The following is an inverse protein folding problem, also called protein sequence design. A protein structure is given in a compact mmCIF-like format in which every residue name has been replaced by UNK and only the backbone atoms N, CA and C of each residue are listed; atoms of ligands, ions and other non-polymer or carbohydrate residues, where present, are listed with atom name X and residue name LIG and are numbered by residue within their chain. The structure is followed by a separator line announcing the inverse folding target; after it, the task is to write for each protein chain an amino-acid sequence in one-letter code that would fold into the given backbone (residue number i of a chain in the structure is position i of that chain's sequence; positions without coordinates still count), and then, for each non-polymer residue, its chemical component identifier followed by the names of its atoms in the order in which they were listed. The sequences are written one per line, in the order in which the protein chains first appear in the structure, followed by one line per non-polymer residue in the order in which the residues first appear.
data_IF_206126042449
#
_entry.id   IF_206126042449
#
_cell.length_a   1.000
_cell.length_b   1.000
_cell.length_c   1.000
_cell.angle_alpha   90.00
_cell.angle_beta   90.00
_cell.angle_gamma   90.00
#
_symmetry.space_group_name_H-M   'P 1'
#
loop_
_entity.id
_entity.type
_entity.pdbx_description
1 polymer ?
#
# COMPACT_ATOMS: atom_id res chain seq x y z
N UNK A 1 0.63 17.24 -35.32
CA UNK A 1 1.27 16.12 -35.30
C UNK A 1 2.23 16.22 -34.09
N UNK A 2 1.85 15.94 -32.78
CA UNK A 2 2.42 15.86 -31.59
C UNK A 2 3.23 15.05 -31.03
N UNK A 3 4.18 14.01 -32.28
CA UNK A 3 4.66 12.86 -32.10
C UNK A 3 5.47 13.45 -30.73
N UNK A 4 4.85 12.47 -29.70
CA UNK A 4 6.01 12.46 -28.14
C UNK A 4 6.96 11.21 -28.87
N UNK A 5 7.89 10.99 -28.68
CA UNK A 5 8.98 10.55 -29.06
C UNK A 5 9.06 9.65 -28.54
N UNK A 6 9.84 8.22 -28.80
CA UNK A 6 10.30 7.01 -27.91
C UNK A 6 9.91 7.28 -26.28
N UNK A 7 9.88 7.95 -25.40
CA UNK A 7 9.72 8.25 -24.37
C UNK A 7 8.57 8.07 -23.31
N UNK A 8 7.52 7.51 -24.01
CA UNK A 8 6.40 7.07 -22.96
C UNK A 8 5.62 7.65 -21.85
N UNK A 9 4.29 8.32 -21.91
CA UNK A 9 3.63 8.88 -21.22
C UNK A 9 3.90 7.44 -19.75
N UNK A 10 4.72 8.07 -18.15
CA UNK A 10 4.47 7.10 -17.58
C UNK A 10 3.68 7.56 -16.15
N UNK A 11 2.81 7.57 -16.28
CA UNK A 11 1.50 7.29 -15.19
C UNK A 11 2.18 6.43 -13.67
N UNK A 12 2.78 7.33 -12.76
CA UNK A 12 2.33 6.08 -11.27
C UNK A 12 1.44 6.26 -11.11
N UNK A 13 1.85 4.78 -10.46
CA UNK A 13 0.09 4.30 -9.74
C UNK A 13 0.68 4.47 -7.99
N UNK A 14 -0.59 4.74 -7.62
CA UNK A 14 -0.40 4.53 -5.92
C UNK A 14 -1.17 3.14 -5.35
N UNK A 15 -0.86 2.56 -4.13
CA UNK A 15 -1.47 2.09 -3.31
C UNK A 15 -1.27 2.20 -2.18
N UNK A 16 -2.71 1.43 -1.82
CA UNK A 16 -2.60 1.82 -0.12
C UNK A 16 -3.26 1.11 0.64
N UNK A 17 -2.67 1.20 1.96
CA UNK A 17 -3.78 0.27 2.79
C UNK A 17 -3.47 0.32 3.76
N UNK A 18 -4.46 -0.75 4.81
CA UNK A 18 -4.72 -0.07 6.46
C UNK A 18 -4.53 -1.56 6.81
N UNK A 19 -4.31 -1.44 8.36
CA UNK A 19 -3.72 -3.02 9.11
C UNK A 19 -4.14 -2.55 10.46
N UNK A 20 -5.09 -3.66 10.52
CA UNK A 20 -5.61 -3.43 12.16
C UNK A 20 -5.66 -4.91 12.72
N UNK A 21 -5.53 -5.28 14.60
CA UNK A 21 -5.86 -6.32 15.05
C UNK A 21 -7.09 -6.80 15.06
N UNK A 22 -7.44 -7.61 14.13
CA UNK A 22 -8.94 -8.51 14.32
C UNK A 22 -9.40 -9.37 15.54
N UNK A 23 -10.00 -8.82 16.64
CA UNK A 23 -9.95 -9.84 17.47
C UNK A 23 -10.68 -10.85 18.03
N UNK A 24 -11.93 -10.50 16.62
CA UNK A 24 -13.07 -11.04 17.03
C UNK A 24 -13.36 -11.91 16.08
N UNK A 25 -12.57 -11.87 14.76
CA UNK A 25 -12.27 -12.85 13.58
C UNK A 25 -13.36 -12.67 12.19
N UNK A 26 -13.78 -11.45 11.88
CA UNK A 26 -15.13 -11.15 11.36
C UNK A 26 -14.45 -10.14 10.06
N UNK A 27 -13.23 -10.05 10.35
CA UNK A 27 -12.30 -9.26 8.83
C UNK A 27 -12.96 -8.01 8.83
N UNK A 28 -13.84 -7.49 9.66
CA UNK A 28 -13.81 -6.12 9.51
C UNK A 28 -12.85 -5.27 11.07
N UNK A 29 -12.93 -3.87 11.16
CA UNK A 29 -12.29 -3.19 11.74
C UNK A 29 -13.51 -2.50 12.91
N UNK A 30 -13.26 -3.06 14.54
CA UNK A 30 -14.59 -2.61 14.83
C UNK A 30 -14.13 -1.92 16.18
N UNK A 31 -14.84 -1.48 16.85
CA UNK A 31 -15.10 -0.09 17.78
C UNK A 31 -13.91 -0.70 19.02
N UNK A 32 -12.88 -0.97 19.07
CA UNK A 32 -11.84 -1.32 20.35
C UNK A 32 -10.87 -2.04 19.67
N UNK A 33 -10.98 -2.16 18.28
CA UNK A 33 -9.66 -3.01 17.54
C UNK A 33 -8.24 -2.25 16.96
N UNK A 34 -7.50 -2.22 17.59
CA UNK A 34 -6.34 -1.45 17.93
C UNK A 34 -5.95 -1.35 16.03
N UNK A 35 -5.19 -0.46 15.58
CA UNK A 35 -4.07 0.15 14.33
C UNK A 35 -3.30 -0.86 15.28
N UNK A 36 -2.54 -1.68 14.15
CA UNK A 36 -1.27 -1.80 13.76
C UNK A 36 0.55 -1.02 12.86
N UNK A 37 0.81 -0.35 13.97
CA UNK A 37 1.58 0.51 13.62
C UNK A 37 3.10 -0.34 13.86
N UNK A 38 4.40 0.41 12.84
CA UNK A 38 5.23 -0.33 12.35
C UNK A 38 5.30 -1.40 11.80
N UNK A 39 4.36 -2.06 10.97
CA UNK A 39 4.57 -3.57 10.69
C UNK A 39 5.04 -3.07 8.91
N UNK A 40 5.72 -3.97 8.97
CA UNK A 40 6.24 -4.39 7.37
C UNK A 40 5.56 -4.96 6.17
N UNK A 41 5.52 -3.84 5.10
CA UNK A 41 4.03 -4.10 4.22
C UNK A 41 5.29 -4.32 2.83
N UNK A 42 4.86 -5.81 2.29
CA UNK A 42 5.93 -6.25 1.32
C UNK A 42 4.71 -6.00 -0.16
N UNK A 43 5.33 -5.13 -0.96
CA UNK A 43 4.20 -5.09 -2.53
C UNK A 43 5.21 -5.62 -3.11
N UNK A 44 4.83 -6.93 -4.42
CA UNK A 44 5.48 -7.10 -5.31
C UNK A 44 4.45 -6.60 -6.56
N UNK A 45 5.33 -5.47 -7.55
CA UNK A 45 4.64 -5.49 -8.77
C UNK A 45 4.68 -6.56 -9.86
N UNK A 46 4.05 -6.33 -10.93
CA UNK A 46 4.00 -7.61 -11.96
C UNK A 46 4.98 -7.86 -12.58
N UNK A 47 6.04 -7.19 -12.29
CA UNK A 47 7.98 -7.40 -12.88
C UNK A 47 8.01 -8.28 -12.04
N UNK A 48 7.86 -8.06 -10.57
CA UNK A 48 8.28 -9.15 -9.50
C UNK A 48 9.68 -8.15 -8.88
N UNK A 49 9.48 -6.83 -9.30
CA UNK A 49 10.30 -5.70 -8.01
C UNK A 49 9.47 -6.02 -6.95
N UNK A 50 10.08 -5.78 -5.73
CA UNK A 50 9.57 -5.74 -4.92
C UNK A 50 9.96 -4.39 -4.21
N UNK A 51 9.41 -3.93 -3.01
CA UNK A 51 9.45 -2.80 -2.28
C UNK A 51 8.69 -2.65 -0.65
N UNK A 52 9.53 -2.69 0.19
CA UNK A 52 8.56 -2.18 1.95
C UNK A 52 8.37 -1.11 2.30
N UNK A 53 6.95 -1.09 2.70
CA UNK A 53 6.65 0.17 2.73
C UNK A 53 6.34 -0.24 4.96
N UNK A 54 6.36 0.58 5.20
CA UNK A 54 5.62 0.84 7.03
C UNK A 54 4.67 1.16 7.36
N UNK A 55 3.41 0.51 7.70
CA UNK A 55 2.30 1.03 8.49
C UNK A 55 3.19 2.41 9.79
N UNK A 56 1.62 3.39 9.73
CA UNK A 56 1.73 4.69 10.68
C UNK A 56 1.02 4.31 11.79
N UNK A 57 1.33 5.44 12.81
CA UNK A 57 0.34 5.28 13.60
C UNK A 57 -1.09 4.61 13.96
N UNK A 58 -1.26 5.41 12.64
CA UNK A 58 -2.99 4.85 12.39
C UNK A 58 -3.05 3.18 11.74
N UNK A 59 -2.09 2.94 11.49
CA UNK A 59 -2.17 1.40 10.67
C UNK A 59 -1.92 1.47 9.36
N UNK A 60 -1.37 2.70 8.57
CA UNK A 60 -2.13 3.14 7.14
C UNK A 60 -0.53 3.01 6.52
N UNK A 61 -0.85 2.55 5.28
CA UNK A 61 0.19 2.72 4.40
C UNK A 61 0.38 2.96 3.27
N UNK A 62 1.19 3.43 2.47
CA UNK A 62 1.21 4.02 0.75
C UNK A 62 2.36 3.79 0.37
N UNK A 63 2.09 2.81 -0.85
CA UNK A 63 3.70 2.85 -2.14
C UNK A 63 3.28 3.23 -3.41
N UNK A 64 3.83 4.12 -4.24
CA UNK A 64 3.39 4.82 -5.52
C UNK A 64 4.93 4.36 -6.04
N UNK A 65 4.42 3.68 -7.01
CA UNK A 65 5.41 3.14 -8.35
C UNK A 65 4.84 3.24 -9.96
#
# INVERSE_FOLDING_TARGET
TTSAGNDGYFKPATVTGHVYLDTDGDGTQDAGEPNLPNINVLITDANGNTRTVVTNANGDWTATG
#
